data_IF_493153710062
#
_entry.id   IF_493153710062
#
_cell.length_a   1.000
_cell.length_b   1.000
_cell.length_c   1.000
_cell.angle_alpha   90.00
_cell.angle_beta   90.00
_cell.angle_gamma   90.00
#
_symmetry.space_group_name_H-M   'P 1'
#
loop_
_entity.id
_entity.type
_entity.pdbx_description
1 polymer ?
#
# COMPACT_ATOMS: atom_id res chain seq x y z
N UNK A 1 -13.03 9.09 -19.59
CA UNK A 1 -11.83 8.17 -18.77
C UNK A 1 -11.20 8.34 -17.66
N UNK A 2 -11.50 7.22 -17.19
CA UNK A 2 -11.02 7.03 -15.55
C UNK A 2 -9.65 6.80 -15.69
N UNK A 3 -8.90 7.13 -15.12
CA UNK A 3 -7.35 6.72 -14.93
C UNK A 3 -7.07 6.23 -13.47
N UNK A 4 -6.18 5.53 -13.32
CA UNK A 4 -5.76 4.71 -11.89
C UNK A 4 -4.12 5.00 -12.01
N UNK A 5 -3.73 5.55 -11.36
CA UNK A 5 -2.29 5.61 -11.05
C UNK A 5 -1.94 4.83 -9.53
N UNK A 6 -0.86 4.01 -9.95
CA UNK A 6 -0.24 3.11 -9.30
C UNK A 6 1.04 3.64 -8.78
N UNK A 7 1.13 4.07 -7.37
CA UNK A 7 2.40 4.28 -6.63
C UNK A 7 3.06 3.52 -5.65
N UNK A 8 3.95 3.72 -4.98
CA UNK A 8 4.66 3.34 -4.00
C UNK A 8 5.56 4.72 -3.52
N UNK A 9 4.55 5.22 -2.50
CA UNK A 9 5.22 6.27 -1.66
C UNK A 9 5.32 5.93 -0.30
N UNK A 10 6.85 6.54 0.08
CA UNK A 10 7.96 6.11 1.04
C UNK A 10 6.75 6.36 2.44
N UNK A 11 6.42 7.55 2.54
CA UNK A 11 5.95 7.98 3.76
C UNK A 11 4.49 7.15 3.94
N UNK A 12 3.87 6.88 3.04
CA UNK A 12 2.70 5.73 3.27
C UNK A 12 2.75 4.56 3.51
N UNK A 13 3.55 3.94 2.95
CA UNK A 13 4.33 2.66 3.55
C UNK A 13 4.79 2.99 5.10
N UNK A 14 5.62 3.38 5.19
CA UNK A 14 6.24 4.08 6.59
C UNK A 14 4.98 3.98 7.21
N UNK A 15 4.13 4.54 7.32
CA UNK A 15 2.71 4.44 7.65
C UNK A 15 1.74 3.50 8.35
N UNK A 16 2.07 2.54 7.21
CA UNK A 16 1.16 1.24 7.12
C UNK A 16 1.94 0.43 7.83
N UNK A 17 3.78 0.44 8.80
CA UNK A 17 4.26 -0.25 9.42
C UNK A 17 4.00 0.43 10.61
N UNK A 18 4.37 1.61 10.91
CA UNK A 18 3.75 1.82 12.16
C UNK A 18 2.72 1.81 12.71
N UNK A 19 1.05 1.55 12.11
CA UNK A 19 -0.10 1.53 12.03
C UNK A 19 -0.15 0.08 12.37
N UNK A 20 0.24 -0.55 11.36
CA UNK A 20 -0.06 -2.09 11.38
C UNK A 20 1.18 -2.81 12.52
N UNK A 21 2.26 -2.40 13.23
CA UNK A 21 2.65 -2.91 14.03
C UNK A 21 2.03 -2.30 15.72
N UNK A 22 1.12 -1.22 16.06
CA UNK A 22 1.01 -0.28 16.82
C UNK A 22 -0.32 -0.69 17.52
N UNK A 23 -1.63 -1.16 15.91
CA UNK A 23 -3.02 -0.58 16.31
C UNK A 23 -3.30 -2.45 15.46
N UNK A 24 -4.66 -2.55 16.70
CA UNK A 24 -5.39 -3.75 16.25
C UNK A 24 -6.51 -3.63 15.46
N UNK A 25 -6.99 -3.71 14.72
CA UNK A 25 -7.83 -3.13 13.26
C UNK A 25 -8.79 -4.53 12.89
N UNK A 26 -10.12 -3.87 12.53
CA UNK A 26 -11.20 -5.53 12.15
C UNK A 26 -10.98 -6.44 13.60
N UNK A 27 -10.44 -6.49 14.10
CA UNK A 27 -10.03 -7.59 15.29
C UNK A 27 -9.07 -8.28 14.73
N UNK A 28 -8.15 -8.10 14.01
CA UNK A 28 -6.69 -8.44 13.54
C UNK A 28 -5.59 -8.06 13.80
N UNK A 29 -4.29 -8.27 14.34
CA UNK A 29 -2.92 -8.51 14.87
C UNK A 29 -2.30 -8.69 14.06
N UNK A 30 -2.16 -6.98 13.13
CA UNK A 30 -1.45 -7.29 11.96
C UNK A 30 0.02 -7.32 12.23
N UNK A 31 0.66 -7.34 13.13
CA UNK A 31 2.12 -7.78 12.94
C UNK A 31 2.24 -9.01 13.31
N UNK A 32 1.62 -9.75 13.42
CA UNK A 32 1.77 -11.35 13.42
C UNK A 32 1.75 -12.00 12.39
N UNK A 33 1.08 -11.07 11.11
CA UNK A 33 1.53 -11.58 10.02
C UNK A 33 2.72 -10.98 9.17
N UNK A 34 3.76 -10.77 10.13
CA UNK A 34 5.07 -9.80 9.08
C UNK A 34 6.06 -11.11 8.91
N UNK A 35 6.33 -11.95 8.18
CA UNK A 35 7.67 -12.59 8.42
C UNK A 35 8.49 -12.73 9.05
N UNK A 36 9.31 -14.23 8.99
CA UNK A 36 10.22 -13.78 10.55
C UNK A 36 11.45 -13.31 10.14
N UNK A 37 11.42 -12.98 8.65
CA UNK A 37 12.64 -12.14 8.26
C UNK A 37 12.84 -10.48 8.57
N UNK A 38 11.57 -10.41 8.79
CA UNK A 38 11.47 -9.05 8.94
C UNK A 38 10.72 -8.70 10.57
N UNK A 39 10.46 -9.45 11.67
CA UNK A 39 10.37 -9.42 12.76
C UNK A 39 11.40 -8.32 13.66
N UNK A 40 12.13 -7.80 13.07
CA UNK A 40 13.38 -7.04 13.85
C UNK A 40 12.91 -5.69 13.50
N UNK A 41 12.24 -5.60 13.17
CA UNK A 41 10.86 -4.36 12.02
C UNK A 41 10.29 -4.24 13.14
N UNK A 42 9.29 -5.48 13.36
CA UNK A 42 8.73 -4.83 14.02
C UNK A 42 8.70 -4.52 15.46
N UNK A 43 9.67 -5.37 16.17
CA UNK A 43 10.38 -5.23 17.45
C UNK A 43 10.74 -3.52 17.76
N UNK A 44 11.35 -2.96 17.18
CA UNK A 44 11.50 -1.42 16.43
C UNK A 44 10.50 -0.69 16.35
N UNK A 45 9.30 -0.84 15.51
CA UNK A 45 8.28 -0.10 15.49
C UNK A 45 7.76 -0.69 16.63
N UNK A 46 7.39 -1.23 17.34
CA UNK A 46 6.13 -1.63 18.55
C UNK A 46 6.55 -0.82 19.99
N UNK A 47 5.67 0.49 19.55
CA UNK A 47 5.63 1.75 21.00
C UNK A 47 6.58 2.83 20.63
N UNK A 48 7.35 3.06 19.50
CA UNK A 48 7.60 3.98 18.61
C UNK A 48 6.55 5.20 18.29
N UNK A 49 7.31 6.46 18.50
CA UNK A 49 6.31 7.45 17.53
C UNK A 49 6.85 7.37 16.35
N UNK A 50 6.05 8.39 15.16
CA UNK A 50 6.32 8.42 14.08
C UNK A 50 7.23 9.04 13.64
N UNK A 51 8.17 10.02 14.46
CA UNK A 51 9.69 10.58 14.35
C UNK A 51 10.19 9.46 15.11
N UNK A 52 10.12 8.72 15.41
CA UNK A 52 11.63 7.70 15.81
C UNK A 52 11.65 7.03 14.71
N UNK A 53 10.12 6.28 14.45
CA UNK A 53 9.92 4.63 13.03
C UNK A 53 10.32 5.48 12.10
N UNK A 54 10.08 7.07 12.01
CA UNK A 54 10.80 7.40 10.30
C UNK A 54 12.14 7.30 10.52
N UNK A 55 13.02 7.36 11.49
CA UNK A 55 14.28 7.59 11.13
C UNK A 55 14.76 6.23 10.98
N UNK A 56 14.18 5.56 12.47
CA UNK A 56 14.87 3.89 11.75
C UNK A 56 14.72 3.14 10.33
N UNK A 57 13.07 3.55 9.83
CA UNK A 57 12.62 2.69 8.84
C UNK A 57 13.20 3.13 7.22
N UNK A 58 13.40 4.51 6.88
CA UNK A 58 13.71 5.32 6.06
C UNK A 58 14.74 4.59 5.03
N UNK A 59 15.82 4.09 5.91
CA UNK A 59 16.86 3.58 4.78
C UNK A 59 16.63 2.24 5.46
N UNK A 60 15.98 1.41 6.05
CA UNK A 60 15.13 0.06 5.86
C UNK A 60 14.01 0.17 4.63
N UNK A 61 13.37 0.77 4.54
CA UNK A 61 12.42 0.71 3.48
C UNK A 61 13.40 0.70 1.87
N UNK A 62 13.94 1.66 2.35
CA UNK A 62 14.68 2.27 0.88
C UNK A 62 15.78 0.33 0.63
N UNK A 63 15.91 0.32 1.35
CA UNK A 63 16.95 -1.27 1.36
C UNK A 63 16.08 -2.21 0.76
N UNK A 64 14.62 -2.42 0.90
CA UNK A 64 13.89 -3.47 0.90
C UNK A 64 13.22 -2.94 -0.94
N UNK A 65 12.66 -1.94 -0.86
CA UNK A 65 12.95 -1.46 -2.51
C UNK A 65 14.03 -1.73 -3.36
N UNK A 66 14.95 -1.13 -3.06
CA UNK A 66 16.39 -1.44 -3.98
C UNK A 66 16.33 -2.78 -4.05
N UNK A 67 16.21 -4.43 -3.22
CA UNK A 67 16.43 -5.25 -3.83
C UNK A 67 15.29 -6.36 -3.81
N UNK A 68 14.17 -5.63 -4.17
CA UNK A 68 12.77 -6.11 -4.85
C UNK A 68 12.09 -4.87 -5.56
N UNK A 69 13.33 -3.99 -6.41
CA UNK A 69 12.94 -3.49 -7.42
C UNK A 69 12.30 -4.14 -8.69
N UNK A 70 12.64 -4.73 -9.14
CA UNK A 70 12.27 -5.86 -10.22
C UNK A 70 11.08 -5.99 -9.98
N UNK A 71 10.77 -7.06 -8.66
CA UNK A 71 9.63 -7.42 -8.50
C UNK A 71 8.38 -6.68 -8.60
N UNK A 72 8.97 -5.50 -7.78
CA UNK A 72 7.44 -4.33 -7.54
C UNK A 72 7.30 -3.54 -8.64
N UNK A 73 8.24 -3.17 -9.63
CA UNK A 73 7.96 -2.84 -10.97
C UNK A 73 7.28 -4.23 -11.84
N UNK A 74 7.75 -5.49 -11.97
CA UNK A 74 6.34 -6.17 -12.30
C UNK A 74 5.25 -6.56 -12.10
N UNK A 75 4.76 -6.27 -10.52
CA UNK A 75 3.56 -6.24 -9.48
C UNK A 75 3.01 -4.83 -10.26
N UNK A 76 3.53 -3.76 -10.31
CA UNK A 76 2.44 -2.37 -10.88
C UNK A 76 2.38 -2.87 -12.27
N UNK A 77 3.11 -3.26 -13.19
CA UNK A 77 2.96 -4.06 -14.53
C UNK A 77 1.67 -4.57 -15.14
N UNK A 78 1.69 -5.49 -13.76
CA UNK A 78 0.50 -6.52 -14.03
C UNK A 78 -0.58 -5.95 -13.43
N UNK A 79 -0.70 -4.79 -12.49
CA UNK A 79 -2.07 -4.81 -11.81
C UNK A 79 -2.48 -3.59 -13.02
N UNK A 80 -1.51 -2.91 -13.23
CA UNK A 80 -1.64 -1.53 -13.94
C UNK A 80 -2.79 -2.40 -15.13
N UNK A 81 -2.05 -3.15 -15.71
CA UNK A 81 -3.05 -4.10 -16.97
C UNK A 81 -4.29 -4.56 -16.76
N UNK A 82 -4.29 -5.14 -15.64
CA UNK A 82 -5.53 -6.50 -15.10
C UNK A 82 -6.48 -5.46 -14.71
N UNK A 83 -6.29 -4.49 -13.83
CA UNK A 83 -7.28 -3.06 -13.65
C UNK A 83 -7.43 -2.39 -14.56
N UNK A 84 -6.48 -1.57 -15.40
CA UNK A 84 -7.22 -0.58 -16.68
C UNK A 84 -8.18 -1.67 -17.65
N UNK A 85 -8.48 -2.63 -17.79
CA UNK A 85 -9.29 -3.33 -18.76
C UNK A 85 -10.01 -3.21 -17.93
N UNK A 86 -10.45 -3.24 -16.74
CA UNK A 86 -11.60 -3.05 -16.34
C UNK A 86 -12.65 -2.20 -15.53
N UNK A 87 -11.49 -1.05 -15.31
CA UNK A 87 -11.56 -0.25 -14.45
C UNK A 87 -12.81 0.71 -15.06
N UNK A 88 -12.66 1.17 -16.59
CA UNK A 88 -13.94 1.87 -17.52
C UNK A 88 -14.82 0.95 -17.08
N UNK A 89 -14.94 -0.11 -17.32
CA UNK A 89 -16.64 -1.02 -17.10
C UNK A 89 -16.94 -1.15 -15.91
N UNK A 90 -16.00 -1.17 -14.52
CA UNK A 90 -16.65 -0.96 -13.55
C UNK A 90 -17.79 0.62 -13.10
N UNK A 91 -16.53 1.65 -13.79
CA UNK A 91 -17.23 2.86 -13.08
C UNK A 91 -18.14 3.48 -14.07
N UNK A 92 -18.28 3.04 -15.41
CA UNK A 92 -19.55 3.68 -16.14
C UNK A 92 -20.81 2.18 -15.62
N UNK A 93 -20.61 1.42 -14.88
CA UNK A 93 -21.42 0.41 -14.47
C UNK A 93 -21.96 1.19 -13.29
N UNK A 94 -21.03 1.65 -12.26
CA UNK A 94 -21.20 2.74 -11.51
C UNK A 94 -22.19 3.64 -11.62
N UNK A 95 -22.45 4.73 -12.92
CA UNK A 95 -22.87 5.72 -13.40
C UNK A 95 -24.12 5.11 -13.82
N UNK A 96 -24.17 3.98 -14.54
CA UNK A 96 -25.04 4.07 -15.24
C UNK A 96 -26.40 3.51 -13.73
N UNK A 97 -26.16 2.84 -12.85
CA UNK A 97 -26.29 2.31 -11.54
C UNK A 97 -27.40 3.22 -10.78
N UNK A 98 -26.60 4.37 -10.46
CA UNK A 98 -26.57 5.89 -9.67
C UNK A 98 -27.24 6.46 -10.37
N UNK A 99 -27.38 6.47 -11.79
CA UNK A 99 -28.14 7.82 -12.90
C UNK A 99 -26.99 8.89 -12.45
N UNK A 100 -26.30 9.26 -11.89
CA UNK A 100 -24.99 10.11 -11.77
C UNK A 100 -23.98 9.92 -12.07
N UNK A 101 -22.98 10.73 -12.69
CA UNK A 101 -21.80 10.72 -12.94
C UNK A 101 -20.65 10.56 -11.83
N UNK A 102 -19.82 10.28 -12.24
CA UNK A 102 -18.79 10.17 -10.81
C UNK A 102 -18.03 10.99 -10.92
N UNK A 103 -17.78 11.67 -9.76
CA UNK A 103 -17.58 12.83 -9.34
C UNK A 103 -15.62 13.14 -9.87
N UNK A 104 -15.04 11.85 -9.35
CA UNK A 104 -13.66 11.80 -9.15
C UNK A 104 -13.90 10.98 -10.71
N UNK A 105 -12.76 11.44 -11.22
CA UNK A 105 -12.34 10.71 -12.74
C UNK A 105 -10.63 10.05 -12.44
N UNK A 106 -9.96 10.43 -11.25
CA UNK A 106 -8.24 9.88 -11.23
C UNK A 106 -8.33 8.91 -9.82
N UNK A 107 -8.19 7.92 -9.94
CA UNK A 107 -7.21 7.24 -8.91
C UNK A 107 -6.17 6.67 -8.62
N UNK A 108 -5.89 6.63 -7.08
CA UNK A 108 -4.68 6.78 -7.24
C UNK A 108 -4.28 5.36 -6.23
N UNK A 109 -3.79 3.95 -6.66
CA UNK A 109 -3.80 3.26 -5.79
C UNK A 109 -2.49 2.94 -5.06
N UNK A 110 -1.95 2.71 -3.67
CA UNK A 110 -0.93 3.01 -2.95
C UNK A 110 -0.47 1.82 -2.67
N UNK A 111 0.59 1.19 -3.21
CA UNK A 111 1.09 -0.09 -3.00
C UNK A 111 1.62 -0.16 -1.35
N UNK A 112 1.92 -1.57 -0.50
CA UNK A 112 2.55 -1.39 0.95
C UNK A 112 3.37 -2.59 1.18
N UNK A 113 4.46 -2.67 1.42
CA UNK A 113 5.16 -3.85 1.71
C UNK A 113 4.96 -3.88 3.33
N UNK A 114 4.11 -3.69 3.73
CA UNK A 114 3.72 -4.43 5.12
C UNK A 114 2.49 -5.10 4.19
N UNK A 115 2.28 -6.30 5.40
CA UNK A 115 1.68 -7.79 5.00
C UNK A 115 0.24 -7.33 5.37
N UNK A 116 -0.36 -6.99 4.82
CA UNK A 116 -2.17 -6.89 5.14
C UNK A 116 -2.79 -8.19 4.63
#
# INVERSE_FOLDING_TARGET
MFILEIKLDLKKDLKNWVDGCNKISHGKNWKLGVSPEYQYIVEQLVGSDFEEAEKFMYPVLEGIYEEKKGLITNYKNIIQEKINAHLQEACLAMEDMTGFPLYRKDFILNLTTFPR
#
